data_IF_054274168304
#
_entry.id   IF_054274168304
#
_cell.length_a   1.000
_cell.length_b   1.000
_cell.length_c   1.000
_cell.angle_alpha   90.00
_cell.angle_beta   90.00
_cell.angle_gamma   90.00
#
_symmetry.space_group_name_H-M   'P 1'
#
loop_
_entity.id
_entity.type
_entity.pdbx_description
1 polymer ?
#
# COMPACT_ATOMS: atom_id res chain seq x y z
N UNK A 1 25.80 9.77 -0.21
CA UNK A 1 25.33 8.20 -1.14
C UNK A 1 25.20 9.15 -2.41
N UNK A 2 24.96 8.80 -3.67
CA UNK A 2 25.00 9.29 -4.98
C UNK A 2 23.33 8.24 -5.32
N UNK A 3 22.69 8.87 -5.97
CA UNK A 3 21.25 8.50 -6.06
C UNK A 3 20.90 8.42 -7.97
N UNK A 4 20.78 7.14 -8.21
CA UNK A 4 20.21 6.90 -9.61
C UNK A 4 19.93 8.22 -10.27
N UNK A 5 18.50 8.66 -9.76
CA UNK A 5 18.08 9.90 -10.39
C UNK A 5 19.03 11.38 -10.65
N UNK A 6 19.93 11.34 -9.62
CA UNK A 6 20.25 12.38 -9.87
C UNK A 6 21.41 12.34 -11.19
N UNK A 7 22.16 11.15 -11.70
CA UNK A 7 22.13 11.39 -13.10
C UNK A 7 20.71 11.02 -14.36
N UNK A 8 20.57 12.15 -14.84
CA UNK A 8 19.19 12.31 -15.62
C UNK A 8 19.37 11.32 -16.88
N UNK A 9 20.39 11.26 -17.20
CA UNK A 9 20.84 10.63 -18.50
C UNK A 9 20.48 9.06 -18.80
N UNK A 10 20.88 8.43 -17.58
CA UNK A 10 21.29 7.13 -17.08
C UNK A 10 20.33 6.56 -16.60
N UNK A 11 19.44 7.73 -15.76
CA UNK A 11 18.30 7.36 -14.65
C UNK A 11 17.05 7.27 -16.83
N UNK A 12 17.13 8.41 -16.95
CA UNK A 12 15.88 7.86 -18.27
C UNK A 12 16.23 6.82 -18.61
N UNK A 13 16.99 6.30 -19.21
CA UNK A 13 17.82 4.89 -20.07
C UNK A 13 17.40 4.17 -19.05
N UNK A 14 17.79 3.78 -18.00
CA UNK A 14 17.17 2.61 -17.02
C UNK A 14 15.88 2.15 -16.68
N UNK A 15 15.14 3.71 -16.18
CA UNK A 15 13.67 3.29 -16.29
C UNK A 15 13.25 3.05 -17.54
N UNK A 16 13.24 3.70 -18.80
CA UNK A 16 12.55 2.90 -20.15
C UNK A 16 12.96 1.74 -20.56
N UNK A 17 14.40 1.48 -20.25
CA UNK A 17 14.74 -0.49 -20.47
C UNK A 17 14.15 -1.15 -19.67
N UNK A 18 14.00 -1.00 -17.95
CA UNK A 18 12.93 -1.32 -17.53
C UNK A 18 11.53 -1.75 -17.47
N UNK A 19 11.18 -0.53 -17.79
CA UNK A 19 10.01 -0.30 -18.16
C UNK A 19 9.05 -1.24 -19.35
N UNK A 20 10.09 -1.70 -20.41
CA UNK A 20 9.90 -2.09 -22.03
C UNK A 20 10.35 -3.73 -21.40
N UNK A 21 11.33 -4.03 -20.49
CA UNK A 21 11.53 -5.45 -20.21
C UNK A 21 10.14 -6.07 -18.74
N UNK A 22 9.82 -5.10 -18.33
CA UNK A 22 8.88 -5.37 -17.06
C UNK A 22 7.49 -5.52 -17.79
N UNK A 23 7.24 -5.18 -19.48
CA UNK A 23 5.94 -4.43 -19.73
C UNK A 23 5.23 -3.71 -18.73
N UNK A 24 5.85 -2.81 -18.31
CA UNK A 24 5.29 -1.98 -17.33
C UNK A 24 5.27 -0.23 -17.96
N UNK A 25 4.09 0.30 -17.64
CA UNK A 25 4.48 2.04 -18.35
C UNK A 25 5.58 2.65 -17.71
N UNK A 26 6.33 3.47 -18.50
CA UNK A 26 7.65 4.20 -17.73
C UNK A 26 7.43 4.99 -16.41
N UNK A 27 5.74 5.74 -16.16
CA UNK A 27 5.54 6.41 -15.32
C UNK A 27 5.01 5.62 -14.35
N UNK A 28 4.81 4.22 -14.17
CA UNK A 28 4.85 3.23 -12.84
C UNK A 28 6.02 2.78 -12.60
N UNK A 29 6.63 2.39 -13.46
CA UNK A 29 8.24 2.04 -13.30
C UNK A 29 9.38 3.27 -12.35
N UNK A 30 9.47 4.12 -12.86
CA UNK A 30 9.58 5.80 -12.03
C UNK A 30 9.03 6.05 -10.84
N UNK A 31 7.76 5.70 -10.69
CA UNK A 31 7.33 6.00 -8.88
C UNK A 31 7.59 4.47 -7.95
N UNK A 32 7.71 3.47 -9.30
CA UNK A 32 8.19 2.47 -8.02
C UNK A 32 9.32 2.79 -7.51
N UNK A 33 10.58 3.06 -7.97
CA UNK A 33 11.92 3.76 -8.03
C UNK A 33 11.58 4.45 -6.69
N UNK A 34 10.89 5.67 -6.54
CA UNK A 34 10.78 6.89 -5.75
C UNK A 34 9.84 6.44 -4.77
N UNK A 35 8.98 5.26 -4.51
CA UNK A 35 8.81 4.34 -3.60
C UNK A 35 9.72 3.57 -2.94
N UNK A 36 10.52 2.66 -3.50
CA UNK A 36 11.13 2.06 -2.91
C UNK A 36 12.56 3.08 -2.37
N UNK A 37 12.88 3.83 -2.98
CA UNK A 37 13.90 4.71 -2.11
C UNK A 37 13.04 5.20 -0.75
N UNK A 38 11.95 5.95 -0.70
CA UNK A 38 11.06 6.19 0.83
C UNK A 38 11.33 5.11 1.56
N UNK A 39 11.08 3.94 1.34
CA UNK A 39 11.10 2.86 2.17
C UNK A 39 12.17 2.53 2.60
N UNK A 40 12.99 2.30 2.06
CA UNK A 40 14.83 2.45 1.77
C UNK A 40 15.21 3.14 3.48
N UNK A 41 14.82 4.79 2.70
CA UNK A 41 15.28 5.64 3.92
C UNK A 41 14.73 6.29 4.92
N UNK A 42 13.14 5.23 5.41
CA UNK A 42 11.98 4.96 6.18
C UNK A 42 12.75 3.42 7.12
N UNK A 43 13.35 2.82 6.53
CA UNK A 43 13.86 1.66 7.08
C UNK A 43 14.69 1.40 8.25
N UNK A 44 15.77 2.73 7.42
CA UNK A 44 17.04 2.71 8.65
C UNK A 44 16.81 3.90 9.51
N UNK A 45 15.79 4.65 9.44
CA UNK A 45 15.65 6.14 10.07
C UNK A 45 14.35 5.56 11.04
N UNK A 46 13.53 4.77 10.77
CA UNK A 46 12.52 4.17 11.86
C UNK A 46 11.85 2.42 11.53
N UNK A 47 13.25 1.98 12.19
CA UNK A 47 13.12 0.57 12.04
C UNK A 47 11.55 -0.58 12.77
N UNK A 48 11.23 0.55 13.28
CA UNK A 48 9.59 0.16 14.18
C UNK A 48 8.84 0.18 13.49
N UNK A 49 9.07 0.88 12.41
CA UNK A 49 7.44 0.77 11.48
C UNK A 49 6.77 0.07 10.57
N UNK A 50 6.06 -0.33 10.46
CA UNK A 50 5.29 -1.60 9.72
C UNK A 50 4.88 -0.96 8.41
N UNK A 51 5.58 -1.75 7.16
CA UNK A 51 4.40 -1.39 6.03
C UNK A 51 3.33 -2.27 6.23
N UNK A 52 2.60 -1.57 4.97
CA UNK A 52 1.49 -2.56 4.92
C UNK A 52 0.83 -1.93 3.58
N UNK A 53 -0.69 -2.40 3.69
CA UNK A 53 -1.59 -1.63 2.12
C UNK A 53 -1.08 -2.37 0.97
N UNK A 54 -1.44 -2.20 -0.35
CA UNK A 54 -1.74 -2.23 -1.43
C UNK A 54 0.07 -2.63 -1.63
N UNK A 55 0.49 -1.71 -1.53
CA UNK A 55 2.13 -1.65 -2.41
C UNK A 55 2.95 -2.62 -1.13
N UNK A 56 2.83 -3.54 -0.21
CA UNK A 56 3.12 -4.49 0.89
C UNK A 56 3.44 -5.52 0.32
N UNK A 57 1.72 -5.98 -0.56
CA UNK A 57 1.24 -7.04 -0.82
C UNK A 57 1.83 -7.01 -2.19
N UNK A 58 1.97 -6.24 -2.87
CA UNK A 58 2.94 -5.81 -4.23
C UNK A 58 4.43 -6.22 -4.25
N UNK A 59 5.00 -5.60 -3.61
CA UNK A 59 6.76 -5.35 -3.03
C UNK A 59 7.20 -6.49 -2.57
N UNK A 60 6.58 -6.61 -1.44
CA UNK A 60 6.75 -7.86 -0.17
C UNK A 60 6.03 -9.21 -0.47
N UNK A 61 5.06 -9.34 -0.26
CA UNK A 61 4.22 -10.24 -0.78
C UNK A 61 4.30 -10.98 -2.02
N UNK A 62 4.43 -10.13 -2.84
CA UNK A 62 4.38 -10.74 -3.93
C UNK A 62 2.84 -11.16 -4.68
N UNK A 63 1.71 -10.64 -4.14
CA UNK A 63 0.64 -11.59 -3.62
C UNK A 63 -0.15 -10.81 -4.86
N UNK A 64 -0.17 -10.04 -5.33
CA UNK A 64 -1.21 -8.88 -6.55
C UNK A 64 -0.37 -8.43 -7.45
N UNK A 65 -1.08 -9.01 -8.67
CA UNK A 65 -0.62 -7.96 -10.04
C UNK A 65 -1.39 -6.91 -10.06
N UNK A 66 -1.38 -6.18 -9.85
CA UNK A 66 -1.64 -4.59 -9.93
C UNK A 66 -1.01 -3.98 -9.45
N UNK A 67 -0.31 -2.86 -10.09
CA UNK A 67 0.18 -1.29 -9.22
C UNK A 67 -0.87 -0.69 -8.54
N UNK A 68 0.42 -0.68 -7.13
CA UNK A 68 -0.30 0.13 -5.99
C UNK A 68 0.86 1.31 -5.80
N UNK A 69 0.20 2.49 -5.75
CA UNK A 69 1.31 3.52 -5.43
C UNK A 69 1.54 4.19 -4.25
N UNK A 70 0.62 3.94 -3.26
CA UNK A 70 1.15 5.14 -2.23
C UNK A 70 1.69 3.51 -1.03
N UNK A 71 2.37 4.48 -0.03
CA UNK A 71 3.29 4.03 1.22
C UNK A 71 2.35 3.80 2.39
N UNK A 72 1.12 2.72 2.74
CA UNK A 72 1.17 2.81 4.05
C UNK A 72 1.52 2.60 5.26
N UNK A 73 1.93 3.04 6.23
CA UNK A 73 2.92 3.23 7.57
C UNK A 73 2.03 3.01 8.79
N UNK A 74 2.22 2.23 9.81
CA UNK A 74 1.54 1.98 11.44
C UNK A 74 2.82 1.41 12.31
N UNK A 75 2.51 0.82 12.85
CA UNK A 75 3.20 0.85 14.09
C UNK A 75 2.90 -0.38 14.83
N UNK A 76 3.46 -1.48 15.60
CA UNK A 76 2.79 -2.55 16.27
C UNK A 76 2.53 -1.84 17.83
N UNK A 77 3.32 -0.55 18.40
CA UNK A 77 2.62 -0.11 19.15
C UNK A 77 2.60 1.13 19.32
N UNK A 78 1.66 1.97 20.20
CA UNK A 78 1.52 3.22 20.74
C UNK A 78 2.21 3.93 21.05
N UNK A 79 2.71 4.89 19.76
CA UNK A 79 3.70 5.71 19.93
C UNK A 79 3.47 6.67 20.66
N UNK A 80 4.62 7.20 21.76
CA UNK A 80 4.45 8.22 22.65
C UNK A 80 4.39 9.65 21.98
N UNK A 81 3.84 10.71 22.47
CA UNK A 81 3.54 12.17 22.04
C UNK A 81 5.31 12.74 21.26
N UNK A 82 6.20 12.63 22.34
CA UNK A 82 7.54 12.48 21.70
C UNK A 82 8.27 11.99 20.68
N UNK A 83 7.78 10.10 20.32
CA UNK A 83 8.23 9.75 19.34
C UNK A 83 7.65 10.11 18.19
N UNK A 84 6.09 10.75 18.02
CA UNK A 84 5.18 11.44 17.15
C UNK A 84 5.82 12.49 16.52
N UNK A 85 6.48 13.33 17.37
CA UNK A 85 7.17 14.68 16.96
C UNK A 85 8.55 14.36 15.96
N UNK A 86 9.34 13.39 16.80
CA UNK A 86 10.56 12.82 15.89
C UNK A 86 10.28 12.28 14.93
N UNK A 87 9.27 11.79 14.66
CA UNK A 87 8.95 10.66 13.50
C UNK A 87 8.55 11.87 12.39
N UNK A 88 7.80 12.91 12.64
CA UNK A 88 7.77 13.69 11.52
C UNK A 88 8.86 14.69 11.69
N UNK A 89 9.47 14.93 12.82
CA UNK A 89 10.45 16.12 12.61
C UNK A 89 11.87 15.83 12.15
N UNK A 90 12.05 15.03 12.55
CA UNK A 90 13.51 14.23 12.07
C UNK A 90 13.10 13.23 11.32
N UNK A 91 12.58 11.75 11.09
CA UNK A 91 12.29 10.85 10.17
C UNK A 91 11.27 11.41 8.79
N UNK A 92 10.69 11.94 8.78
CA UNK A 92 9.94 12.49 7.46
C UNK A 92 10.59 13.41 6.95
N UNK A 93 10.85 14.55 7.69
CA UNK A 93 11.81 15.57 7.18
C UNK A 93 13.32 15.48 6.79
N UNK A 94 13.96 14.35 8.02
CA UNK A 94 15.22 14.01 7.08
C UNK A 94 15.34 13.28 5.92
N UNK A 95 13.83 12.14 5.68
CA UNK A 95 14.06 11.71 4.40
C UNK A 95 13.76 12.50 3.11
N UNK A 96 12.71 13.62 2.83
CA UNK A 96 12.82 14.49 2.61
C UNK A 96 14.00 15.28 2.04
N UNK A 97 14.79 15.43 2.96
CA UNK A 97 16.18 16.01 2.85
C UNK A 97 17.43 15.14 1.95
N UNK A 98 17.60 14.17 2.30
CA UNK A 98 18.01 13.00 2.17
C UNK A 98 18.07 12.63 0.26
N UNK A 99 16.84 12.27 0.11
CA UNK A 99 15.82 12.45 -1.15
C UNK A 99 15.90 13.84 -2.34
N UNK A 100 15.74 14.84 -1.86
CA UNK A 100 16.04 15.90 -2.42
C UNK A 100 14.37 15.92 -2.79
N UNK A 101 13.53 15.48 -2.31
CA UNK A 101 11.91 15.41 -2.31
C UNK A 101 10.88 15.79 -1.37
N UNK A 102 10.66 17.48 -1.89
CA UNK A 102 10.41 18.24 -0.79
C UNK A 102 9.00 18.11 -0.57
N UNK A 103 8.32 17.57 0.63
CA UNK A 103 7.09 17.89 1.00
C UNK A 103 5.90 18.63 0.81
N UNK A 104 4.97 18.51 -0.44
CA UNK A 104 4.13 19.87 -0.96
C UNK A 104 3.23 19.92 0.45
N UNK A 105 2.67 19.01 1.24
CA UNK A 105 1.49 19.05 2.39
C UNK A 105 1.86 19.33 3.68
N UNK A 106 3.42 19.53 3.82
CA UNK A 106 4.11 19.37 5.20
C UNK A 106 3.02 20.06 6.29
N UNK A 107 2.57 21.46 5.98
CA UNK A 107 1.68 22.09 6.80
C UNK A 107 0.47 21.51 7.17
N UNK A 108 0.08 20.61 6.48
CA UNK A 108 -1.30 19.87 7.02
C UNK A 108 -1.06 19.20 7.87
N UNK A 109 -0.15 18.23 7.95
CA UNK A 109 0.47 17.35 8.68
C UNK A 109 0.56 17.92 10.60
N UNK A 110 0.27 17.13 11.23
CA UNK A 110 0.23 17.37 12.96
C UNK A 110 0.19 16.27 13.60
N UNK A 111 1.70 16.33 14.22
CA UNK A 111 2.29 15.06 15.09
C UNK A 111 1.10 14.42 16.29
N UNK A 112 0.42 15.34 16.17
CA UNK A 112 -0.82 14.87 17.55
C UNK A 112 -1.85 13.96 16.69
N UNK A 113 -2.00 14.25 15.62
CA UNK A 113 -2.88 13.36 14.87
C UNK A 113 -2.88 12.04 15.12
N UNK A 114 -3.86 11.03 14.80
CA UNK A 114 -3.56 9.49 14.69
C UNK A 114 -3.61 8.89 13.10
N UNK A 115 -4.01 10.44 12.28
CA UNK A 115 -3.50 9.79 10.88
C UNK A 115 -2.74 11.28 10.45
N UNK A 116 -1.77 11.27 9.41
CA UNK A 116 -1.30 11.61 8.73
C UNK A 116 -0.73 11.49 7.03
N UNK A 117 -0.97 12.30 6.40
CA UNK A 117 -0.49 12.13 4.99
C UNK A 117 0.22 12.86 4.35
N UNK A 118 1.88 12.71 3.81
CA UNK A 118 2.64 13.09 3.23
C UNK A 118 3.26 12.80 1.83
N UNK A 119 3.03 13.96 1.21
CA UNK A 119 3.03 13.54 -0.42
C UNK A 119 4.69 14.19 -0.57
N UNK A 120 5.52 13.44 -1.20
CA UNK A 120 6.50 13.81 -1.39
C UNK A 120 7.00 13.46 -3.06
N UNK A 121 7.09 15.14 -3.54
CA UNK A 121 7.06 15.45 -5.14
C UNK A 121 8.71 14.84 -5.17
N UNK A 122 8.26 14.49 -6.79
CA UNK A 122 9.33 14.63 -7.73
C UNK A 122 9.28 14.88 -9.16
N UNK A 123 10.03 15.27 -9.85
CA UNK A 123 9.70 15.59 -11.21
C UNK A 123 9.98 14.66 -12.11
N UNK A 124 8.85 14.45 -12.68
CA UNK A 124 8.64 13.12 -13.53
C UNK A 124 9.81 13.30 -15.18
N UNK A 125 9.97 12.03 -15.57
CA UNK A 125 10.12 12.13 -16.62
C UNK A 125 9.42 12.73 -17.80
N UNK A 126 10.33 13.62 -18.30
CA UNK A 126 9.21 14.23 -19.87
C UNK A 126 9.25 13.67 -20.73
N UNK A 127 8.02 13.97 -21.26
CA UNK A 127 7.72 12.75 -22.31
C UNK A 127 6.82 11.44 -21.95
N UNK A 128 6.45 11.37 -21.10
CA UNK A 128 5.57 10.20 -20.95
C UNK A 128 4.71 10.66 -20.11
N UNK A 129 3.24 10.88 -20.07
CA UNK A 129 1.97 11.16 -19.25
C UNK A 129 0.87 9.98 -19.05
N UNK A 130 0.66 10.08 -17.72
CA UNK A 130 -0.22 9.07 -16.96
C UNK A 130 -1.48 9.00 -17.64
N UNK A 131 -2.07 10.19 -18.50
CA UNK A 131 -3.52 10.35 -18.59
C UNK A 131 -4.46 11.12 -17.49
N UNK A 132 -3.32 11.65 -16.27
CA UNK A 132 -4.28 11.92 -14.84
C UNK A 132 -4.92 10.97 -13.97
N UNK A 133 -4.12 9.76 -14.35
CA UNK A 133 -4.54 8.64 -14.00
C UNK A 133 -3.32 8.29 -12.64
N UNK A 134 -2.05 8.81 -12.55
CA UNK A 134 -0.98 8.94 -11.75
C UNK A 134 -0.76 10.38 -11.59
N UNK A 135 -0.43 10.16 -9.77
CA UNK A 135 -0.65 12.01 -9.29
C UNK A 135 1.22 11.90 -9.34
N UNK A 136 1.63 12.91 -9.88
CA UNK A 136 3.35 12.82 -9.82
C UNK A 136 3.43 13.66 -8.49
N UNK A 137 4.60 12.45 -7.40
CA UNK A 137 4.64 12.44 -5.71
C UNK A 137 4.31 11.47 -5.58
N UNK A 138 4.94 10.83 -4.23
CA UNK A 138 4.87 9.67 -3.44
C UNK A 138 3.96 9.76 -1.93
N UNK A 139 2.86 9.21 -2.33
CA UNK A 139 2.04 9.39 -1.08
C UNK A 139 2.54 9.15 0.33
N UNK A 140 2.89 8.84 1.43
CA UNK A 140 3.00 8.34 2.18
C UNK A 140 2.01 8.53 3.80
N UNK A 141 1.10 7.64 4.04
CA UNK A 141 -0.07 7.75 4.90
C UNK A 141 0.43 7.13 6.26
N UNK A 142 0.39 7.49 7.22
CA UNK A 142 1.03 7.16 8.54
C UNK A 142 0.15 6.93 9.39
N UNK A 143 -0.61 5.70 10.01
CA UNK A 143 -1.94 5.69 10.72
C UNK A 143 -1.33 5.34 12.25
N UNK A 144 -1.21 6.35 13.06
CA UNK A 144 -1.15 5.79 14.60
C UNK A 144 -2.04 5.26 15.63
N UNK A 145 -3.41 5.30 14.88
CA UNK A 145 -4.35 4.53 15.64
C UNK A 145 -4.68 2.92 15.59
N UNK A 146 -3.92 2.34 14.23
CA UNK A 146 -4.26 1.00 14.19
C UNK A 146 -3.03 0.53 13.99
N UNK A 147 -2.77 0.05 15.30
CA UNK A 147 -1.69 -1.26 15.55
C UNK A 147 -2.10 -2.16 14.18
N UNK A 148 -0.82 -2.49 14.11
CA UNK A 148 -0.14 -3.58 13.06
C UNK A 148 0.52 -4.92 13.09
N UNK A 149 -0.23 -5.67 13.44
CA UNK A 149 0.36 -7.01 13.96
C UNK A 149 -0.90 -8.47 12.93
N UNK A 150 -0.41 -9.70 12.89
CA UNK A 150 0.97 -9.84 13.17
C UNK A 150 2.01 -9.42 12.04
N UNK A 151 3.00 -9.02 12.16
CA UNK A 151 4.40 -9.05 11.08
C UNK A 151 5.05 -9.74 11.24
N UNK A 152 6.04 -9.96 10.09
CA UNK A 152 6.73 -10.43 8.93
C UNK A 152 8.58 -9.87 8.87
N UNK A 153 9.25 -10.42 8.43
CA UNK A 153 10.23 -9.14 7.91
C UNK A 153 10.40 -9.82 6.40
N UNK A 154 10.52 -8.79 5.24
CA UNK A 154 10.12 -9.58 4.13
C UNK A 154 11.57 -8.71 3.38
N UNK A 155 11.68 -9.11 2.40
CA UNK A 155 12.71 -7.54 1.37
C UNK A 155 11.79 -7.02 0.62
N UNK A 156 12.62 -5.88 0.68
CA UNK A 156 11.80 -4.98 -0.17
C UNK A 156 12.57 -4.32 -1.76
N UNK A 157 11.73 -4.56 -2.44
CA UNK A 157 12.89 -4.30 -3.66
C UNK A 157 11.85 -3.39 -4.90
N UNK A 158 12.71 -2.92 -5.83
CA UNK A 158 12.50 -2.11 -7.15
C UNK A 158 12.22 -2.47 -8.50
N UNK A 159 11.33 -2.75 -9.26
CA UNK A 159 11.64 -2.98 -10.52
C UNK A 159 12.79 -2.72 -10.81
N UNK A 160 13.08 -1.81 -10.81
CA UNK A 160 14.94 -1.68 -11.60
C UNK A 160 16.25 -2.27 -11.32
N UNK A 161 16.12 -2.60 -9.37
CA UNK A 161 16.30 -3.84 -8.91
C UNK A 161 16.49 -4.99 -10.25
N UNK A 162 15.11 -5.34 -10.09
CA UNK A 162 14.81 -6.94 -10.57
C UNK A 162 15.37 -7.01 -12.35
N UNK A 163 15.34 -5.78 -12.52
CA UNK A 163 15.87 -5.57 -14.18
C UNK A 163 17.60 -5.12 -14.24
N UNK A 164 18.31 -4.56 -13.51
CA UNK A 164 19.67 -4.12 -13.41
C UNK A 164 20.76 -5.32 -12.86
N UNK A 165 20.10 -6.49 -12.08
CA UNK A 165 20.36 -7.16 -11.54
C UNK A 165 20.79 -8.08 -12.36
N UNK A 166 20.21 -8.40 -13.57
CA UNK A 166 20.73 -9.11 -14.63
C UNK A 166 21.21 -8.56 -16.04
N UNK A 167 21.15 -7.25 -16.05
CA UNK A 167 22.00 -6.82 -17.14
C UNK A 167 22.84 -5.88 -16.69
N UNK A 168 23.20 -5.11 -15.65
CA UNK A 168 24.20 -4.12 -15.45
C UNK A 168 24.70 -4.11 -13.13
N UNK A 169 25.37 -5.27 -13.08
CA UNK A 169 25.28 -5.47 -11.68
C UNK A 169 26.18 -3.88 -10.79
N UNK A 170 27.36 -3.60 -11.82
CA UNK A 170 27.98 -2.35 -11.22
C UNK A 170 27.08 -1.15 -11.32
N UNK A 171 25.83 -0.83 -11.66
CA UNK A 171 25.38 0.40 -11.27
C UNK A 171 23.98 -0.48 -10.41
N UNK A 172 23.74 -1.44 -9.89
CA UNK A 172 23.27 -1.94 -8.80
C UNK A 172 23.74 -1.25 -7.11
N UNK A 173 25.41 -1.57 -7.44
CA UNK A 173 26.49 -0.88 -6.35
C UNK A 173 26.26 -0.12 -5.92
N UNK A 174 26.81 0.70 -7.24
CA UNK A 174 26.85 1.80 -7.98
C UNK A 174 25.77 3.03 -7.13
N UNK A 175 24.73 2.91 -7.00
CA UNK A 175 23.58 3.40 -6.76
C UNK A 175 22.88 2.71 -5.39
N UNK A 176 23.31 1.77 -4.98
CA UNK A 176 22.95 1.17 -3.39
C UNK A 176 21.27 1.05 -4.05
N UNK A 177 21.41 0.17 -5.15
CA UNK A 177 19.67 -0.38 -5.21
C UNK A 177 19.33 -1.52 -5.01
N UNK A 178 19.94 -2.38 -3.97
CA UNK A 178 20.33 -3.60 -3.65
C UNK A 178 18.51 -3.53 -2.47
N UNK A 179 18.15 -5.11 -2.74
CA UNK A 179 16.65 -5.05 -1.49
C UNK A 179 16.98 -5.00 0.00
N UNK A 180 16.73 -4.36 0.60
CA UNK A 180 16.59 -4.42 2.32
C UNK A 180 15.37 -4.62 2.86
N UNK A 181 15.26 -5.31 3.93
CA UNK A 181 14.45 -5.74 4.99
C UNK A 181 13.44 -5.04 5.53
N UNK A 182 12.35 -5.11 5.46
CA UNK A 182 11.29 -4.23 6.60
C UNK A 182 10.50 -5.32 7.56
N UNK A 183 9.89 -4.55 8.30
CA UNK A 183 8.68 -5.07 8.95
C UNK A 183 7.81 -4.95 8.54
N UNK A 184 6.47 -5.85 7.91
CA UNK A 184 5.97 -5.64 6.66
C UNK A 184 4.16 -6.33 7.67
N UNK A 185 3.42 -5.89 7.73
CA UNK A 185 1.97 -6.33 7.47
C UNK A 185 1.96 -7.97 7.66
N UNK A 186 1.24 -8.99 8.52
CA UNK A 186 1.13 -10.22 7.51
C UNK A 186 -0.38 -9.99 6.68
N UNK A 187 -0.26 -11.15 6.28
CA UNK A 187 -1.32 -11.29 4.57
C UNK A 187 -2.47 -11.06 5.41
N UNK A 188 -3.19 -12.42 6.38
CA UNK A 188 -3.86 -12.43 7.42
C UNK A 188 -4.89 -11.10 7.57
N UNK A 189 -3.68 -10.27 8.33
CA UNK A 189 -4.18 -8.80 8.99
C UNK A 189 -4.60 -7.98 7.23
N UNK A 190 -3.98 -8.39 6.74
CA UNK A 190 -4.22 -7.58 5.46
C UNK A 190 -5.75 -7.94 5.03
N UNK A 191 -5.58 -9.25 4.79
CA UNK A 191 -7.31 -9.74 4.59
C UNK A 191 -8.51 -9.08 5.43
N UNK A 192 -7.97 -9.29 6.73
CA UNK A 192 -9.01 -8.74 7.80
C UNK A 192 -9.66 -7.20 7.50
N UNK A 193 -7.89 -6.34 6.92
CA UNK A 193 -8.45 -5.06 7.11
C UNK A 193 -9.31 -4.62 5.99
N UNK A 194 -9.01 -5.52 4.88
CA UNK A 194 -9.42 -4.66 3.84
C UNK A 194 -11.00 -5.24 3.13
N UNK A 195 -11.64 -6.18 3.81
CA UNK A 195 -12.99 -6.94 4.64
C UNK A 195 -13.43 -5.36 5.05
N UNK A 196 -12.78 -5.33 6.35
CA UNK A 196 -13.76 -3.67 6.71
C UNK A 196 -13.48 -3.05 6.41
N UNK A 197 -12.65 -2.24 5.39
CA UNK A 197 -12.24 -1.32 4.66
C UNK A 197 -13.58 -0.95 3.38
N UNK A 198 -14.02 -2.37 2.27
CA UNK A 198 -14.89 -2.39 1.42
C UNK A 198 -16.40 -1.64 2.35
N UNK A 199 -16.41 -2.56 3.67
CA UNK A 199 -17.56 -2.30 4.46
C UNK A 199 -17.69 -0.96 5.09
N UNK A 200 -16.91 -0.47 5.41
CA UNK A 200 -16.64 1.51 5.94
C UNK A 200 -16.97 2.18 4.88
N UNK A 201 -16.25 2.08 3.65
CA UNK A 201 -16.68 2.85 2.49
C UNK A 201 -18.38 2.37 1.59
N UNK A 202 -18.56 1.44 2.14
CA UNK A 202 -20.07 0.61 1.25
C UNK A 202 -21.22 2.03 2.42
N UNK A 203 -20.89 2.20 3.51
CA UNK A 203 -21.21 2.61 4.49
C UNK A 203 -21.47 4.27 4.52
N UNK A 204 -20.20 4.43 4.15
CA UNK A 204 -19.94 6.32 3.90
C UNK A 204 -20.31 6.37 2.26
N UNK A 205 -21.30 5.71 1.71
CA UNK A 205 -21.30 6.19 0.40
C UNK A 205 -20.41 6.10 -0.38
N UNK A 206 -18.61 5.63 -0.87
CA UNK A 206 -17.99 5.87 -1.83
C UNK A 206 -17.54 4.32 -2.44
N UNK A 207 -17.67 4.53 -3.23
CA UNK A 207 -17.66 3.84 -4.40
C UNK A 207 -16.18 3.63 -5.24
N UNK A 208 -15.88 4.92 -5.41
CA UNK A 208 -14.60 5.16 -6.80
C UNK A 208 -13.38 5.04 -5.57
N UNK A 209 -12.46 4.50 -6.50
CA UNK A 209 -11.16 4.34 -6.35
C UNK A 209 -11.08 3.01 -5.25
N UNK A 210 -11.95 2.72 -4.59
CA UNK A 210 -12.24 1.51 -3.36
C UNK A 210 -12.40 0.31 -3.74
N UNK A 211 -12.71 0.04 -4.94
CA UNK A 211 -13.21 -1.51 -5.85
C UNK A 211 -11.70 -1.99 -5.69
N UNK A 212 -10.64 -1.52 -5.81
CA UNK A 212 -9.07 -2.35 -5.81
C UNK A 212 -9.24 -3.49 -4.09
N UNK A 213 -9.56 -3.16 -3.46
CA UNK A 213 -9.83 -4.13 -2.18
C UNK A 213 -10.75 -5.46 -2.38
N UNK A 214 -11.99 -5.43 -3.76
CA UNK A 214 -12.65 -6.65 -4.12
C UNK A 214 -11.11 -7.09 -4.41
N UNK A 215 -10.53 -6.75 -5.78
CA UNK A 215 -9.33 -7.61 -6.23
C UNK A 215 -8.50 -8.05 -5.41
N UNK A 216 -8.22 -7.11 -4.15
CA UNK A 216 -6.98 -7.43 -2.87
C UNK A 216 -7.52 -8.79 -2.56
N UNK A 217 -9.21 -8.64 -2.34
CA UNK A 217 -9.57 -9.74 -1.04
C UNK A 217 -9.62 -10.97 -2.44
N UNK A 218 -9.40 -11.33 -3.24
CA UNK A 218 -9.87 -12.28 -3.88
C UNK A 218 -8.28 -12.77 -4.01
N UNK A 219 -7.09 -12.13 -4.44
CA UNK A 219 -6.09 -12.44 -4.34
C UNK A 219 -5.46 -12.93 -2.53
N UNK A 220 -6.01 -12.75 -1.77
CA UNK A 220 -5.36 -12.78 -0.65
C UNK A 220 -6.58 -14.52 -0.19
N UNK A 221 -7.56 -14.13 -0.31
CA UNK A 221 -8.30 -15.34 -0.20
C UNK A 221 -7.82 -17.01 -0.16
N UNK A 222 -6.89 -16.78 -1.61
CA UNK A 222 -6.41 -17.93 -1.92
C UNK A 222 -4.98 -18.51 -1.18
N UNK A 223 -4.58 -17.68 -0.42
CA UNK A 223 -2.98 -17.64 0.68
C UNK A 223 -4.01 -17.61 1.96
N UNK A 224 -4.85 -17.42 2.07
CA UNK A 224 -5.04 -17.18 3.98
C UNK A 224 -5.94 -18.21 4.15
N UNK A 225 -5.82 -18.74 5.23
CA UNK A 225 -6.32 -20.00 5.50
C UNK A 225 -7.54 -19.29 6.93
N UNK A 226 -8.86 -19.61 6.25
CA UNK A 226 -10.09 -19.21 6.87
C UNK A 226 -10.12 -20.21 8.55
N UNK A 227 -9.56 -20.78 9.26
CA UNK A 227 -9.47 -21.31 10.70
C UNK A 227 -9.51 -20.18 11.79
N UNK A 228 -9.84 -20.77 13.01
CA UNK A 228 -9.87 -20.57 14.00
C UNK A 228 -9.05 -19.12 14.82
N UNK A 229 -7.84 -19.04 14.04
CA UNK A 229 -6.92 -18.44 14.43
C UNK A 229 -6.85 -17.14 13.58
N UNK A 230 -7.25 -17.24 12.67
CA UNK A 230 -7.96 -15.74 11.58
C UNK A 230 -9.17 -15.65 12.26
N UNK A 231 -10.28 -16.11 12.96
CA UNK A 231 -11.28 -15.92 13.83
C UNK A 231 -11.07 -15.17 14.66
N UNK A 232 -9.96 -15.28 15.64
CA UNK A 232 -9.73 -14.58 16.33
C UNK A 232 -8.73 -13.45 16.18
N UNK A 233 -8.11 -13.44 15.19
CA UNK A 233 -7.34 -11.98 14.38
C UNK A 233 -8.50 -11.01 14.15
N UNK A 234 -9.15 -11.84 13.16
CA UNK A 234 -10.49 -10.96 13.04
C UNK A 234 -11.19 -10.08 14.08
N UNK A 235 -11.25 -10.77 14.89
CA UNK A 235 -12.19 -10.76 16.47
C UNK A 235 -11.26 -9.15 17.22
N UNK A 236 -10.34 -9.37 16.98
CA UNK A 236 -8.91 -8.37 18.01
C UNK A 236 -9.23 -7.30 16.87
N UNK A 237 -8.91 -7.42 15.71
CA UNK A 237 -8.77 -6.04 14.12
C UNK A 237 -10.01 -5.40 14.42
N UNK A 238 -11.20 -6.11 15.05
CA UNK A 238 -12.75 -5.39 14.88
C UNK A 238 -12.60 -4.79 16.03
N UNK A 239 -12.14 -4.85 17.77
CA UNK A 239 -11.76 -4.34 18.48
C UNK A 239 -11.11 -3.06 18.61
N UNK A 240 -9.54 -2.98 17.95
CA UNK A 240 -9.07 -2.23 17.30
C UNK A 240 -10.08 -0.86 16.55
N UNK A 241 -10.45 -1.87 15.55
CA UNK A 241 -10.89 -0.74 14.43
C UNK A 241 -12.58 0.28 14.78
N UNK A 242 -13.08 -0.31 16.00
CA UNK A 242 -14.11 -0.30 16.99
C UNK A 242 -13.59 1.48 17.43
N UNK A 243 -12.50 1.49 17.74
CA UNK A 243 -12.45 2.89 18.62
C UNK A 243 -12.11 3.79 17.53
N UNK A 244 -11.79 3.40 16.86
CA UNK A 244 -11.74 4.67 15.73
C UNK A 244 -13.49 5.26 14.78
N UNK A 245 -13.65 6.50 14.72
CA UNK A 245 -14.53 6.78 14.41
C UNK A 245 -14.77 6.95 12.80
N UNK A 246 -13.72 6.68 12.11
CA UNK A 246 -13.44 6.34 10.45
C UNK A 246 -14.38 4.63 10.24
N UNK A 247 -13.94 4.15 10.95
CA UNK A 247 -14.90 2.55 10.59
C UNK A 247 -15.43 1.79 11.28
N UNK A 248 -16.71 2.37 10.64
CA UNK A 248 -18.07 2.50 11.16
C UNK A 248 -18.31 0.74 11.09
N UNK A 249 -18.02 -0.42 10.42
CA UNK A 249 -18.34 -1.71 10.28
C UNK A 249 -17.78 -2.35 11.44
N UNK A 250 -16.62 -2.02 11.87
CA UNK A 250 -16.29 -2.59 13.13
C UNK A 250 -17.26 -2.46 14.53
N UNK A 251 -17.84 -1.50 14.60
CA UNK A 251 -18.99 -1.57 15.49
C UNK A 251 -19.86 -2.86 15.73
N UNK A 252 -19.72 -2.62 17.04
CA UNK A 252 -20.47 -3.93 17.82
C UNK A 252 -21.97 -4.36 17.66
N UNK A 253 -23.13 -3.30 16.89
CA UNK A 253 -24.16 -3.73 16.46
C UNK A 253 -24.13 -3.33 14.37
N UNK A 254 -23.17 -3.75 14.39
CA UNK A 254 -22.89 -4.03 12.90
C UNK A 254 -22.81 -5.49 12.11
N UNK A 255 -23.51 -6.17 11.67
CA UNK A 255 -23.36 -7.43 10.98
C UNK A 255 -22.70 -7.22 9.59
N UNK A 256 -21.11 -7.66 9.69
CA UNK A 256 -20.29 -7.63 8.28
C UNK A 256 -20.78 -8.76 7.41
N UNK A 257 -21.54 -9.58 8.01
CA UNK A 257 -21.41 -10.67 6.82
C UNK A 257 -22.82 -10.09 5.87
N UNK A 258 -23.46 -9.41 6.67
CA UNK A 258 -24.88 -8.74 6.17
C UNK A 258 -24.65 -7.53 4.84
N UNK A 259 -23.55 -6.50 5.41
CA UNK A 259 -22.97 -5.43 4.76
C UNK A 259 -22.36 -6.06 3.36
N UNK A 260 -21.57 -7.51 3.24
CA UNK A 260 -20.65 -7.45 2.41
C UNK A 260 -22.07 -8.22 1.44
N UNK A 261 -22.98 -8.82 1.96
CA UNK A 261 -24.34 -9.58 0.96
C UNK A 261 -24.62 -8.36 0.29
N UNK A 262 -25.18 -7.53 0.76
CA UNK A 262 -25.64 -6.06 0.40
C UNK A 262 -24.82 -5.32 -0.77
N UNK A 263 -23.30 -5.56 -0.65
CA UNK A 263 -22.10 -4.82 -1.46
C UNK A 263 -22.29 -5.54 -2.88
N UNK A 264 -22.32 -7.03 -2.73
CA UNK A 264 -22.49 -8.27 -3.56
C UNK A 264 -23.53 -7.98 -4.49
N UNK A 265 -25.11 -8.04 -3.57
CA UNK A 265 -26.28 -7.90 -4.61
C UNK A 265 -26.94 -6.69 -5.41
N UNK A 266 -26.01 -5.09 -4.66
CA UNK A 266 -26.31 -3.83 -5.16
C UNK A 266 -25.35 -3.81 -6.58
N UNK A 267 -24.21 -4.64 -6.62
CA UNK A 267 -23.05 -4.65 -7.59
C UNK A 267 -22.51 -2.95 -7.34
N UNK A 268 -22.22 -2.93 -6.09
CA UNK A 268 -21.95 -1.49 -5.38
C UNK A 268 -20.46 -0.97 -6.26
N UNK A 269 -19.49 -1.80 -6.67
CA UNK A 269 -18.08 -1.34 -6.73
C UNK A 269 -17.75 -1.94 -8.05
N UNK A 270 -19.02 -2.50 -8.89
CA UNK A 270 -18.32 -2.94 -9.93
C UNK A 270 -18.40 -2.28 -11.14
N UNK A 271 -18.88 -0.89 -11.19
CA UNK A 271 -18.65 0.19 -12.37
C UNK A 271 -17.21 0.68 -12.22
N UNK A 272 -16.77 0.60 -10.59
CA UNK A 272 -15.75 1.24 -10.46
C UNK A 272 -14.48 0.44 -10.74
N UNK A 273 -14.61 -0.97 -10.20
CA UNK A 273 -13.53 -1.66 -10.69
C UNK A 273 -13.26 -2.18 -12.22
N UNK A 274 -14.44 -2.23 -12.79
CA UNK A 274 -14.29 -1.88 -14.47
C UNK A 274 -13.96 -0.98 -14.84
N UNK A 275 -13.98 0.49 -14.66
CA UNK A 275 -13.09 1.82 -15.33
C UNK A 275 -11.51 1.76 -14.63
N UNK A 276 -11.62 1.43 -13.55
CA UNK A 276 -10.57 2.11 -12.35
C UNK A 276 -9.30 0.27 -12.25
N UNK A 277 -9.86 -0.61 -11.46
CA UNK A 277 -9.13 -1.21 -10.92
C UNK A 277 -8.77 -2.19 -12.12
N UNK A 278 -9.58 -2.87 -13.10
CA UNK A 278 -9.24 -3.49 -13.93
C UNK A 278 -7.68 -2.91 -15.00
N UNK A 279 -7.77 -1.63 -15.22
CA UNK A 279 -6.59 -0.78 -15.99
C UNK A 279 -5.53 -0.72 -15.09
N UNK A 280 -5.33 -1.12 -13.51
CA UNK A 280 -4.15 -1.12 -12.98
C UNK A 280 -3.60 -2.41 -12.83
N UNK A 281 -4.37 -3.79 -13.34
CA UNK A 281 -3.76 -5.02 -13.57
C UNK A 281 -3.37 -5.69 -14.71
N UNK A 282 -1.98 -6.24 -14.39
CA UNK A 282 -1.37 -6.78 -15.65
C UNK A 282 -1.71 -7.80 -16.14
N UNK A 283 -2.76 -9.27 -15.41
CA UNK A 283 -3.48 -9.64 -15.97
C UNK A 283 -4.65 -9.30 -14.95
N UNK A 284 -5.65 -9.00 -15.93
CA UNK A 284 -7.00 -8.55 -15.57
C UNK A 284 -8.01 -9.55 -15.06
N UNK A 285 -8.30 -9.74 -14.04
CA UNK A 285 -9.58 -10.79 -12.93
C UNK A 285 -10.73 -9.90 -13.33
N UNK A 286 -11.75 -11.03 -13.48
CA UNK A 286 -13.39 -10.06 -13.94
C UNK A 286 -14.25 -10.39 -12.35
N UNK A 287 -14.68 -8.86 -12.63
CA UNK A 287 -15.49 -8.80 -11.62
C UNK A 287 -16.30 -9.71 -10.89
N UNK A 288 -16.98 -10.54 -11.68
CA UNK A 288 -17.49 -12.04 -10.93
C UNK A 288 -16.99 -12.86 -10.54
N UNK A 289 -15.60 -13.33 -10.80
CA UNK A 289 -14.71 -13.53 -10.31
C UNK A 289 -14.03 -13.22 -8.82
N UNK A 290 -13.86 -12.11 -8.82
CA UNK A 290 -12.92 -11.22 -7.36
C UNK A 290 -14.55 -11.18 -6.18
N UNK A 291 -15.37 -10.80 -7.07
CA UNK A 291 -16.81 -10.27 -5.74
C UNK A 291 -17.27 -12.02 -5.47
N UNK A 292 -16.45 -13.05 -6.03
CA UNK A 292 -16.90 -14.77 -5.77
C UNK A 292 -16.87 -14.93 -4.35
N UNK A 293 -14.85 -14.30 -4.32
CA UNK A 293 -13.96 -14.44 -2.95
C UNK A 293 -14.57 -13.61 -1.69
N UNK A 294 -15.67 -12.46 -2.24
CA UNK A 294 -16.41 -11.56 -1.02
C UNK A 294 -17.19 -12.34 -0.78
N UNK A 295 -18.29 -13.09 -1.54
CA UNK A 295 -19.53 -13.99 -1.07
C UNK A 295 -18.62 -15.15 -0.21
N UNK A 296 -17.81 -15.84 -0.65
CA UNK A 296 -17.19 -17.13 -0.05
C UNK A 296 -16.94 -16.92 1.79
N UNK A 297 -16.16 -15.29 1.81
CA UNK A 297 -15.74 -14.74 3.22
C UNK A 297 -16.81 -14.15 3.99
N UNK A 298 -18.28 -13.91 3.57
CA UNK A 298 -19.50 -13.62 3.68
C UNK A 298 -20.21 -14.73 4.48
N UNK A 299 -19.76 -15.93 4.01
CA UNK A 299 -20.57 -17.24 4.35
C UNK A 299 -19.78 -17.98 5.19
N UNK A 300 -18.23 -17.59 5.47
CA UNK A 300 -17.32 -18.32 6.26
C UNK A 300 -17.56 -17.96 7.78
N UNK A 301 -18.37 -17.39 8.29
CA UNK A 301 -18.58 -17.33 9.76
C UNK A 301 -17.48 -16.94 10.40
N UNK A 302 -16.12 -16.21 9.60
CA UNK A 302 -15.52 -15.15 10.06
C UNK A 302 -15.40 -14.05 10.92
N UNK A 303 -16.45 -13.36 10.26
CA UNK A 303 -17.11 -11.98 10.32
C UNK A 303 -18.10 -11.93 11.35
N UNK A 304 -18.06 -12.55 12.00
CA UNK A 304 -20.00 -13.07 12.91
C UNK A 304 -19.49 -12.03 14.15
#
# INVERSE_FOLDING_TARGET
MKFLHEDKELFREVIISTAEEMGQAVPIVEKDYYVTLILKELSQKCPECVFKGGTSLSKCHHIIDRFSEDIDIAFSNKLSQGMRKRLKNETIAGISETLKMPIIDWKSARSRRDYNCYTFAYNPLQGYVSEGRLIPGVKMEISLASLSFPMVKLPVESYVYQYLVKENEDIVDEYDLRPFEMSVQGIDRTLADKVFAICDYYLQGKNKRYSRHIYDIYMLSSKVELNEEFKKLVKEVREIRAQMSICPSAHKNVKVPQLLREIIEKDFYKKDYAEITTYFQKHPVDYEEAIGAVRMIAESGMFE
#
